data_IF_786156881060
#
_entry.id   IF_786156881060
#
_cell.length_a   1.000
_cell.length_b   1.000
_cell.length_c   1.000
_cell.angle_alpha   90.00
_cell.angle_beta   90.00
_cell.angle_gamma   90.00
#
_symmetry.space_group_name_H-M   'P 1'
#
loop_
_entity.id
_entity.type
_entity.pdbx_description
1 polymer ?
#
# COMPACT_ATOMS: atom_id res chain seq x y z
N UNK A 1 -3.87 13.22 16.73
CA UNK A 1 -4.47 12.23 16.10
C UNK A 1 -4.22 10.90 16.79
N UNK A 2 -4.80 9.46 17.13
CA UNK A 2 -4.41 8.26 17.28
C UNK A 2 -4.37 7.45 15.96
N UNK A 3 -3.47 6.38 16.00
CA UNK A 3 -3.42 5.58 14.69
C UNK A 3 -4.60 3.93 14.93
N UNK A 4 -5.53 3.85 14.54
CA UNK A 4 -6.39 2.88 14.19
C UNK A 4 -6.41 1.19 13.00
N UNK A 5 -5.77 0.68 13.46
CA UNK A 5 -5.91 -0.92 12.09
C UNK A 5 -7.26 -0.81 11.75
N UNK A 6 -7.53 -0.74 10.71
CA UNK A 6 -9.08 -1.15 10.06
C UNK A 6 -8.95 -2.16 9.31
N UNK A 7 -9.37 -3.59 9.28
CA UNK A 7 -9.13 -4.08 8.17
C UNK A 7 -10.83 -4.07 7.17
N UNK A 8 -10.44 -4.14 5.99
CA UNK A 8 -11.48 -4.18 4.48
C UNK A 8 -11.94 -5.35 4.34
N UNK A 9 -13.16 -5.39 3.84
CA UNK A 9 -13.27 -6.66 3.00
C UNK A 9 -14.00 -5.76 2.31
N UNK A 10 -13.69 -5.69 0.56
CA UNK A 10 -14.40 -4.79 -0.55
C UNK A 10 -14.08 -5.82 -1.22
N UNK A 11 -15.98 -6.35 -2.04
CA UNK A 11 -15.87 -6.37 -3.72
C UNK A 11 -15.11 -5.85 -4.79
N UNK A 12 -14.37 -6.38 -5.24
CA UNK A 12 -14.08 -6.15 -6.72
C UNK A 12 -14.68 -5.91 -7.34
N UNK A 13 -15.45 -4.80 -8.36
CA UNK A 13 -16.35 -4.58 -9.26
C UNK A 13 -16.22 -4.34 -10.54
N UNK A 14 -14.59 -4.39 -11.18
CA UNK A 14 -14.34 -4.47 -12.43
C UNK A 14 -14.73 -6.18 -12.77
N UNK A 15 -14.57 -5.85 -14.13
CA UNK A 15 -15.52 -6.84 -15.27
C UNK A 15 -14.46 -7.44 -15.47
N UNK A 16 -14.35 -8.94 -14.86
CA UNK A 16 -13.91 -10.13 -15.45
C UNK A 16 -12.84 -10.56 -16.76
N UNK A 17 -11.74 -9.60 -16.66
CA UNK A 17 -10.42 -9.45 -17.92
C UNK A 17 -9.72 -8.79 -17.15
N UNK A 18 -8.83 -9.16 -15.47
CA UNK A 18 -7.54 -9.02 -15.54
C UNK A 18 -6.22 -10.15 -15.34
N UNK A 19 -5.58 -10.06 -15.87
CA UNK A 19 -4.05 -10.64 -15.14
C UNK A 19 -4.54 -10.90 -13.97
N UNK A 20 -3.85 -11.79 -12.98
CA UNK A 20 -3.00 -11.93 -11.50
C UNK A 20 -2.50 -11.13 -11.26
N UNK A 21 -2.60 -10.23 -10.17
CA UNK A 21 -1.93 -9.06 -9.46
C UNK A 21 -1.22 -9.10 -8.75
N UNK A 22 0.14 -8.59 -8.48
CA UNK A 22 1.44 -9.00 -7.77
C UNK A 22 1.09 -7.59 -6.71
N UNK A 23 1.43 -7.90 -5.31
CA UNK A 23 2.28 -6.05 -4.60
C UNK A 23 1.02 -5.05 -5.34
N UNK A 24 -0.19 -4.97 -5.40
CA UNK A 24 -1.19 -3.97 -6.12
C UNK A 24 -1.46 -2.95 -4.87
N UNK A 25 -1.18 -1.75 -4.90
CA UNK A 25 -1.30 -0.59 -4.27
C UNK A 25 -3.07 -0.64 -4.16
N UNK A 26 -3.27 -0.09 -3.26
CA UNK A 26 -5.08 0.63 -3.23
C UNK A 26 -4.61 2.13 -2.76
N UNK A 27 -5.70 2.82 -3.51
CA UNK A 27 -5.16 4.18 -3.73
C UNK A 27 -6.97 4.62 -3.81
N UNK A 28 -7.24 6.06 -3.15
CA UNK A 28 -9.35 6.66 -3.21
C UNK A 28 -8.74 7.79 -1.71
N UNK A 29 -10.08 7.86 -1.63
CA UNK A 29 -10.72 8.48 -0.38
C UNK A 29 -11.46 7.95 0.82
N UNK A 30 -10.79 7.81 2.49
CA UNK A 30 -11.88 7.42 3.16
C UNK A 30 -11.88 8.39 4.33
N UNK A 31 -13.43 9.02 4.60
CA UNK A 31 -13.62 9.82 5.47
C UNK A 31 -14.84 9.23 6.54
N UNK A 32 -14.70 9.85 7.74
CA UNK A 32 -15.50 9.59 8.66
C UNK A 32 -16.91 10.06 7.82
N UNK A 33 -17.90 8.62 8.18
CA UNK A 33 -19.40 9.53 7.37
C UNK A 33 -20.12 10.41 8.59
N UNK A 34 -20.23 10.80 9.51
CA UNK A 34 -20.76 11.94 10.68
C UNK A 34 -19.59 13.26 10.20
N UNK A 35 -18.47 13.53 10.17
CA UNK A 35 -18.18 14.72 10.12
C UNK A 35 -17.61 15.23 8.55
N UNK A 36 -17.02 13.70 7.71
CA UNK A 36 -16.54 14.18 6.62
C UNK A 36 -15.59 14.44 6.42
N UNK A 37 -14.60 14.12 7.78
CA UNK A 37 -13.20 14.46 7.58
C UNK A 37 -12.43 13.28 7.18
N UNK A 38 -10.93 13.38 5.88
CA UNK A 38 -10.28 12.27 6.08
C UNK A 38 -10.05 11.60 7.13
N UNK A 39 -9.74 10.40 7.11
CA UNK A 39 -8.71 9.31 8.20
C UNK A 39 -7.64 8.90 7.19
N UNK A 40 -7.29 9.53 6.60
CA UNK A 40 -5.98 9.10 5.84
C UNK A 40 -4.59 10.21 6.15
N UNK A 41 -4.00 9.98 7.00
CA UNK A 41 -3.04 10.96 7.63
C UNK A 41 -2.55 11.79 6.21
N UNK A 42 -1.95 11.27 5.34
CA UNK A 42 -1.51 11.78 4.05
C UNK A 42 -2.64 12.06 3.38
N UNK A 43 -3.75 12.48 3.61
CA UNK A 43 -4.68 13.69 2.89
C UNK A 43 -5.67 14.21 3.55
N UNK A 44 -5.18 14.88 4.62
CA UNK A 44 -6.21 15.65 5.84
C UNK A 44 -7.17 16.62 5.22
N UNK A 45 -7.10 17.23 3.90
CA UNK A 45 -7.74 18.16 3.40
C UNK A 45 -8.71 17.19 2.07
N UNK A 46 -8.59 16.58 1.80
CA UNK A 46 -9.06 15.62 0.38
C UNK A 46 -9.15 16.48 -0.92
N UNK A 47 -8.16 17.58 -0.91
CA UNK A 47 -7.50 18.31 -2.25
C UNK A 47 -7.04 17.55 -3.16
N UNK A 48 -6.41 17.19 -2.77
CA UNK A 48 -5.16 15.80 -3.90
C UNK A 48 -5.54 14.23 -3.44
N UNK A 49 -5.40 13.15 -4.46
CA UNK A 49 -5.48 12.21 -3.93
C UNK A 49 -4.34 11.77 -2.95
N UNK A 50 -5.08 10.55 -2.16
CA UNK A 50 -4.33 10.58 -1.02
C UNK A 50 -2.70 9.46 -1.73
N UNK A 51 -2.69 9.36 -2.81
CA UNK A 51 -1.87 8.11 -3.37
C UNK A 51 -2.00 6.67 -2.43
N UNK A 52 -0.92 5.82 -2.54
CA UNK A 52 -1.16 4.56 -2.10
C UNK A 52 -1.30 4.86 -0.45
N UNK A 53 -2.27 4.34 0.28
CA UNK A 53 -2.32 4.25 1.41
C UNK A 53 -1.91 2.69 2.27
N UNK A 54 -2.09 1.43 1.20
CA UNK A 54 -1.71 0.43 1.39
C UNK A 54 -1.76 -0.40 0.26
N UNK A 55 -1.08 -1.78 0.58
CA UNK A 55 -0.27 -3.23 -0.53
C UNK A 55 -1.24 -4.22 -0.16
N UNK A 56 -1.99 -4.83 -0.97
CA UNK A 56 -2.63 -6.04 -1.12
C UNK A 56 -1.58 -6.82 -1.88
N UNK A 57 -0.68 -7.85 -1.15
CA UNK A 57 -0.26 -8.92 -1.68
C UNK A 57 -0.36 -10.00 -2.83
N UNK A 58 -1.50 -10.32 -3.34
CA UNK A 58 -2.09 -10.48 -4.22
C UNK A 58 -3.15 -10.53 -4.41
N UNK A 59 -3.70 -10.16 -5.62
CA UNK A 59 -4.92 -10.17 -6.63
C UNK A 59 -5.53 -10.96 -7.41
N UNK A 60 -5.72 -12.18 -7.80
CA UNK A 60 -6.37 -13.21 -8.08
C UNK A 60 -7.12 -12.73 -9.84
N UNK A 61 -7.02 -13.21 -10.43
CA UNK A 61 -8.07 -13.00 -11.63
C UNK A 61 -9.57 -13.34 -11.02
N UNK A 62 -9.74 -14.24 -10.68
CA UNK A 62 -11.22 -14.73 -10.64
C UNK A 62 -11.47 -14.47 -9.13
N UNK A 63 -10.68 -13.40 -8.48
CA UNK A 63 -11.17 -12.87 -7.04
C UNK A 63 -12.09 -11.57 -7.07
N UNK A 64 -13.13 -12.05 -6.53
CA UNK A 64 -14.49 -11.23 -6.11
C UNK A 64 -14.49 -10.29 -4.84
N UNK A 65 -13.74 -10.53 -4.15
CA UNK A 65 -13.36 -9.85 -2.84
C UNK A 65 -11.86 -9.56 -2.56
N UNK A 66 -11.34 -8.29 -1.83
CA UNK A 66 -10.16 -8.78 -1.65
C UNK A 66 -10.73 -7.92 0.03
N UNK A 67 -9.40 -8.55 0.67
CA UNK A 67 -9.46 -7.65 2.23
C UNK A 67 -7.79 -7.23 2.32
N UNK A 68 -7.67 -5.66 2.60
CA UNK A 68 -6.83 -5.01 2.97
C UNK A 68 -6.38 -4.37 4.50
N UNK A 69 -5.43 -4.14 5.02
CA UNK A 69 -5.29 -3.30 6.15
C UNK A 69 -5.09 -2.20 6.24
N UNK A 70 -5.44 -1.21 6.55
CA UNK A 70 -4.73 0.58 6.54
C UNK A 70 -4.22 0.62 7.77
N UNK A 71 -4.11 2.32 8.29
CA UNK A 71 -4.30 2.49 9.50
C UNK A 71 -5.39 3.82 9.46
N UNK A 72 -6.19 3.68 10.13
CA UNK A 72 -6.95 5.39 10.09
C UNK A 72 -6.56 6.04 11.12
N UNK A 73 -6.35 7.35 11.01
CA UNK A 73 -5.66 8.64 11.92
C UNK A 73 -7.46 9.22 12.55
N UNK A 74 -7.68 8.77 13.51
CA UNK A 74 -8.70 9.39 14.24
C UNK A 74 -8.04 10.56 15.02
N UNK A 75 -8.84 11.54 15.52
CA UNK A 75 -8.59 12.97 16.54
C UNK A 75 -8.80 12.03 17.92
N UNK A 76 -7.94 12.58 18.81
CA UNK A 76 -7.75 11.64 20.59
C UNK A 76 -9.05 12.30 20.84
N UNK A 77 -9.71 13.19 20.39
CA UNK A 77 -11.07 13.68 21.57
C UNK A 77 -11.98 13.30 20.91
N UNK A 78 -12.25 12.28 19.83
CA UNK A 78 -13.55 11.60 19.43
C UNK A 78 -13.47 10.10 20.65
N UNK A 79 -14.89 9.84 21.15
CA UNK A 79 -14.94 8.87 21.72
C UNK A 79 -15.26 7.72 21.02
N UNK A 80 -14.34 6.55 20.74
CA UNK A 80 -14.12 5.39 20.10
C UNK A 80 -15.15 4.21 20.90
N UNK A 81 -15.08 4.42 22.13
CA UNK A 81 -15.91 3.41 22.40
C UNK A 81 -16.96 3.44 22.55
N UNK A 82 -17.53 4.54 22.48
CA UNK A 82 -18.96 4.33 21.91
C UNK A 82 -19.64 3.79 20.38
N UNK A 83 -18.51 3.29 19.80
CA UNK A 83 -18.75 2.68 18.26
C UNK A 83 -18.32 0.89 18.73
N UNK A 84 -19.50 0.12 18.22
CA UNK A 84 -19.15 -1.39 18.29
C UNK A 84 -18.07 -1.59 17.61
N UNK A 85 -17.62 -1.01 16.63
CA UNK A 85 -16.41 -1.57 16.00
C UNK A 85 -15.04 -1.20 16.34
N UNK A 86 -15.29 -0.03 17.50
CA UNK A 86 -14.21 0.51 17.88
C UNK A 86 -13.88 1.49 17.25
N UNK A 87 -14.51 1.55 16.05
CA UNK A 87 -13.79 3.49 15.27
C UNK A 87 -15.20 3.82 14.62
N UNK A 88 -15.54 5.17 13.86
CA UNK A 88 -16.46 6.03 13.49
C UNK A 88 -16.77 4.89 12.30
N UNK A 89 -18.46 5.27 12.04
CA UNK A 89 -18.50 4.61 10.32
C UNK A 89 -17.86 5.29 9.71
N UNK A 90 -16.92 4.65 8.36
CA UNK A 90 -16.19 4.77 7.61
C UNK A 90 -17.14 5.24 6.30
N UNK A 91 -16.72 6.40 5.30
CA UNK A 91 -17.22 6.01 3.91
C UNK A 91 -15.95 6.52 2.74
N UNK A 92 -15.63 5.24 2.48
CA UNK A 92 -15.22 4.94 1.60
C UNK A 92 -15.43 5.32 -0.09
N UNK A 93 -14.85 6.55 -0.52
CA UNK A 93 -14.92 6.65 -2.32
C UNK A 93 -14.00 6.73 -2.82
N UNK A 94 -14.49 6.36 -4.24
CA UNK A 94 -13.31 6.25 -5.66
C UNK A 94 -12.05 5.52 -5.13
N UNK A 95 -11.95 3.97 -4.76
CA UNK A 95 -11.39 3.40 -4.39
C UNK A 95 -10.99 2.31 -5.77
N UNK A 96 -9.75 2.52 -5.91
CA UNK A 96 -8.89 1.70 -7.10
C UNK A 96 -7.84 1.17 -6.66
N UNK A 97 -7.75 0.10 -7.58
CA UNK A 97 -6.63 -0.59 -7.17
C UNK A 97 -5.49 -0.96 -8.88
N UNK A 98 -3.97 -0.33 -8.36
CA UNK A 98 -3.10 0.06 -9.02
C UNK A 98 -1.73 -0.66 -9.25
N UNK A 99 -2.21 -2.13 -10.01
CA UNK A 99 -0.81 -2.73 -10.36
C UNK A 99 0.05 -1.66 -11.10
N UNK A 100 1.45 -1.49 -10.69
CA UNK A 100 2.06 -1.08 -11.47
C UNK A 100 3.46 -2.10 -11.92
N UNK A 101 3.90 -2.34 -13.20
CA UNK A 101 5.07 -2.86 -13.68
C UNK A 101 6.06 -2.90 -12.71
N UNK A 102 6.79 -3.38 -12.08
CA UNK A 102 7.54 -3.23 -11.20
C UNK A 102 7.04 -3.32 -9.21
N UNK A 103 5.72 -3.18 -8.86
CA UNK A 103 6.22 -3.59 -7.40
C UNK A 103 6.03 -4.46 -7.08
N UNK A 104 6.33 -5.70 -7.43
CA UNK A 104 7.21 -6.82 -7.53
C UNK A 104 8.51 -6.53 -6.47
N UNK A 105 9.17 -5.48 -6.90
CA UNK A 105 10.57 -4.40 -6.42
C UNK A 105 10.16 -3.73 -5.44
N UNK A 106 8.88 -3.88 -4.85
CA UNK A 106 8.59 -3.44 -3.12
C UNK A 106 9.48 -4.45 -2.11
N UNK A 107 10.16 -5.01 -2.14
CA UNK A 107 10.96 -5.87 -1.14
C UNK A 107 11.52 -5.19 -0.25
N UNK A 108 12.02 -5.69 1.17
CA UNK A 108 12.74 -5.03 1.83
C UNK A 108 14.33 -4.74 1.20
N UNK A 109 14.07 -3.39 1.14
CA UNK A 109 16.06 -2.56 0.70
C UNK A 109 16.96 -3.53 1.80
N UNK A 110 17.66 -4.30 0.48
CA UNK A 110 18.72 -5.17 2.13
C UNK A 110 19.94 -4.20 2.65
N UNK A 111 20.45 -4.11 3.26
CA UNK A 111 21.96 -3.60 3.49
C UNK A 111 22.81 -2.89 2.59
N UNK A 112 23.00 -3.91 1.70
CA UNK A 112 23.63 -3.85 0.39
C UNK A 112 23.09 -2.87 -0.49
N UNK A 113 21.83 -3.14 -0.55
CA UNK A 113 20.87 -2.11 -1.94
C UNK A 113 20.83 -1.10 -1.33
N UNK A 114 21.05 -0.68 0.16
CA UNK A 114 20.80 0.67 0.82
C UNK A 114 22.51 1.66 0.96
N UNK A 115 23.52 0.67 1.27
CA UNK A 115 24.87 1.23 0.96
C UNK A 115 25.99 -0.49 0.90
N UNK A 116 26.34 -0.38 -0.24
CA UNK A 116 27.14 -1.54 -0.73
C UNK A 116 28.50 -1.35 -0.25
N UNK A 117 29.06 -0.67 0.36
CA UNK A 117 30.81 -0.12 1.00
C UNK A 117 30.34 -0.15 2.39
N UNK A 118 28.88 -0.66 3.16
CA UNK A 118 28.63 -0.96 4.80
C UNK A 118 29.29 -2.42 5.47
N UNK A 119 29.70 -1.81 6.72
CA UNK A 119 30.00 -2.79 7.22
C UNK A 119 28.38 -4.41 7.16
N UNK A 120 27.21 -3.64 7.31
CA UNK A 120 26.44 -4.23 6.98
C UNK A 120 25.91 -5.10 6.25
N UNK A 121 26.65 -4.53 4.45
CA UNK A 121 26.58 -5.60 3.41
C UNK A 121 27.52 -6.39 3.63
N UNK A 122 28.56 -6.48 4.10
CA UNK A 122 29.70 -7.28 4.14
C UNK A 122 28.98 -8.72 5.44
N UNK A 123 28.52 -8.08 6.49
CA UNK A 123 28.14 -9.02 7.12
C UNK A 123 27.11 -9.75 6.78
N UNK A 124 25.67 -9.34 5.65
CA UNK A 124 24.60 -9.72 5.18
C UNK A 124 25.80 -10.84 4.03
N UNK A 125 26.74 -10.81 3.22
CA UNK A 125 27.54 -11.34 1.88
C UNK A 125 27.72 -12.52 2.54
N UNK A 126 28.06 -12.40 4.11
CA UNK A 126 28.97 -13.58 4.71
C UNK A 126 28.11 -14.67 4.70
N UNK A 127 26.54 -14.58 4.94
CA UNK A 127 25.98 -15.03 5.79
C UNK A 127 24.83 -15.64 4.26
N UNK A 128 24.70 -14.76 3.51
CA UNK A 128 23.82 -15.11 2.00
C UNK A 128 24.74 -15.22 0.78
N UNK A 129 25.77 -14.76 0.50
CA UNK A 129 26.61 -14.94 -0.48
C UNK A 129 26.92 -13.30 -1.39
N UNK A 130 27.56 -13.62 -2.00
CA UNK A 130 28.19 -12.10 -2.68
C UNK A 130 26.69 -11.62 -3.10
N UNK A 131 26.62 -10.10 -3.33
CA UNK A 131 25.60 -9.82 -3.38
C UNK A 131 25.16 -9.93 -5.31
N UNK A 132 24.42 -9.54 -5.78
CA UNK A 132 24.24 -9.49 -7.00
C UNK A 132 22.89 -8.79 -7.10
N UNK A 133 23.15 -7.97 -8.01
CA UNK A 133 22.44 -6.45 -8.57
C UNK A 133 22.16 -6.97 -9.69
N UNK A 134 20.18 -7.00 -9.11
CA UNK A 134 19.07 -7.49 -10.19
C UNK A 134 19.18 -6.60 -11.48
N UNK A 135 18.76 -7.43 -11.92
CA UNK A 135 18.84 -7.42 -13.87
C UNK A 135 18.08 -5.80 -13.97
N UNK A 136 16.63 -5.22 -12.99
CA UNK A 136 16.31 -4.00 -12.85
C UNK A 136 17.08 -3.11 -12.34
N UNK A 137 18.43 -3.37 -11.72
CA UNK A 137 19.14 -1.94 -11.10
C UNK A 137 20.37 -1.59 -11.84
N UNK A 138 20.23 -2.24 -13.15
CA UNK A 138 21.46 -2.54 -14.04
C UNK A 138 20.62 -2.41 -15.53
N UNK A 139 19.68 -2.44 -15.64
CA UNK A 139 18.85 -2.68 -16.83
C UNK A 139 18.03 -1.33 -17.34
N UNK A 140 17.75 -0.61 -17.82
CA UNK A 140 16.11 0.12 -18.04
C UNK A 140 15.37 -0.60 -18.87
N UNK A 141 14.06 -1.07 -18.24
CA UNK A 141 13.31 -2.11 -19.25
C UNK A 141 12.67 -0.91 -20.46
N UNK A 142 11.95 -1.46 -21.37
CA UNK A 142 11.28 -1.16 -22.68
C UNK A 142 10.63 0.14 -22.21
N UNK A 143 9.68 -0.01 -20.74
CA UNK A 143 8.72 0.88 -20.36
C UNK A 143 9.51 2.10 -20.04
N UNK A 144 10.41 2.28 -19.90
CA UNK A 144 11.41 3.31 -19.28
C UNK A 144 12.49 4.21 -20.34
N UNK A 145 13.01 3.40 -21.15
CA UNK A 145 14.03 3.68 -22.18
C UNK A 145 12.80 4.41 -23.23
N UNK A 146 12.63 5.75 -23.14
CA UNK A 146 12.26 7.21 -23.98
C UNK A 146 10.79 7.41 -23.81
N UNK A 147 10.75 8.09 -23.05
CA UNK A 147 9.81 9.39 -21.89
C UNK A 147 10.79 10.32 -21.44
#
# INVERSE_FOLDING_TARGET
MRGLCVNVKATVTEATKRPDLVKVGVYGFITDAVTGESVLANNPDLSTDAGQFTIIQGVGKEDKEVEFEFIAAVPKEIDVDKFEAGIMPLKFASLKLVSFPGGQQYGAVSPCEMNEFSSECEDWEAENGPYEKADFMIKSNERTKGR
#
